data_IF_154324227502
#
_entry.id   IF_154324227502
#
_cell.length_a   1.000
_cell.length_b   1.000
_cell.length_c   1.000
_cell.angle_alpha   90.00
_cell.angle_beta   90.00
_cell.angle_gamma   90.00
#
_symmetry.space_group_name_H-M   'P 1'
#
loop_
_entity.id
_entity.type
_entity.pdbx_description
1 polymer ?
2 water ?
#
# COMPACT_ATOMS: atom_id res chain seq x y z
N UNK A 31 -25.22 22.11 7.87
CA UNK A 31 -26.67 22.31 8.14
C UNK A 31 -26.85 23.58 8.96
N UNK A 32 -25.75 24.25 9.26
CA UNK A 32 -25.82 25.47 10.05
C UNK A 32 -24.86 25.27 11.21
N UNK A 33 -24.92 24.07 11.79
CA UNK A 33 -24.05 23.72 12.91
C UNK A 33 -22.72 23.30 12.27
N UNK A 34 -22.83 22.71 11.08
CA UNK A 34 -21.67 22.27 10.33
C UNK A 34 -20.98 23.46 9.70
N UNK A 35 -21.74 24.54 9.50
CA UNK A 35 -21.19 25.73 8.91
C UNK A 35 -20.26 26.42 9.89
N UNK A 36 -20.70 26.56 11.13
CA UNK A 36 -19.90 27.18 12.17
C UNK A 36 -18.68 26.28 12.50
N UNK A 37 -18.92 24.98 12.61
CA UNK A 37 -17.86 24.04 12.86
C UNK A 37 -16.74 24.18 11.82
N UNK A 38 -17.11 24.15 10.53
CA UNK A 38 -16.14 24.26 9.45
C UNK A 38 -15.36 25.58 9.49
N UNK A 39 -16.09 26.66 9.80
CA UNK A 39 -15.51 27.99 9.91
C UNK A 39 -14.42 28.02 11.01
N UNK A 40 -14.77 27.51 12.18
CA UNK A 40 -13.83 27.43 13.30
C UNK A 40 -12.61 26.58 12.95
N UNK A 41 -12.84 25.47 12.23
CA UNK A 41 -11.71 24.64 11.82
C UNK A 41 -10.80 25.46 10.90
N UNK A 42 -11.39 26.28 10.02
CA UNK A 42 -10.56 27.08 9.12
C UNK A 42 -9.79 28.15 9.90
N UNK A 43 -10.44 28.74 10.89
CA UNK A 43 -9.83 29.78 11.72
C UNK A 43 -8.63 29.17 12.43
N UNK A 44 -8.84 27.99 13.01
CA UNK A 44 -7.78 27.24 13.69
C UNK A 44 -6.59 26.97 12.77
N UNK A 45 -6.87 26.46 11.58
CA UNK A 45 -5.79 26.17 10.63
C UNK A 45 -5.08 27.45 10.21
N UNK A 46 -5.78 28.59 10.25
CA UNK A 46 -5.16 29.84 9.87
C UNK A 46 -4.15 30.28 10.93
N UNK A 47 -4.52 30.13 12.19
CA UNK A 47 -3.62 30.44 13.28
C UNK A 47 -2.35 29.57 13.20
N UNK A 48 -2.55 28.29 12.93
CA UNK A 48 -1.43 27.35 12.80
C UNK A 48 -0.50 27.78 11.67
N UNK A 49 -1.09 28.04 10.53
CA UNK A 49 -0.35 28.45 9.35
C UNK A 49 0.44 29.75 9.58
N UNK A 50 -0.09 30.62 10.44
CA UNK A 50 0.52 31.91 10.76
C UNK A 50 1.58 31.76 11.87
N UNK A 51 1.79 30.53 12.35
CA UNK A 51 2.76 30.31 13.39
C UNK A 51 2.17 30.49 14.79
N UNK A 52 0.92 30.92 14.92
CA UNK A 52 0.33 31.08 16.27
C UNK A 52 -0.26 29.76 16.73
N UNK A 53 0.62 28.77 16.89
CA UNK A 53 0.24 27.42 17.29
C UNK A 53 -0.71 27.27 18.46
N UNK A 54 -0.31 27.85 19.58
CA UNK A 54 -1.09 27.81 20.81
C UNK A 54 -2.48 28.46 20.63
N UNK A 55 -2.58 29.55 19.87
CA UNK A 55 -3.88 30.23 19.67
C UNK A 55 -4.88 29.41 18.86
N UNK A 56 -4.37 28.50 18.04
CA UNK A 56 -5.19 27.63 17.19
C UNK A 56 -6.17 26.78 18.00
N UNK A 57 -5.82 26.47 19.25
CA UNK A 57 -6.69 25.64 20.10
C UNK A 57 -8.09 26.18 20.41
N UNK A 58 -8.20 27.49 20.64
CA UNK A 58 -9.50 28.10 20.99
C UNK A 58 -10.56 27.75 19.95
N UNK A 59 -10.35 28.15 18.68
CA UNK A 59 -11.28 27.87 17.59
C UNK A 59 -11.54 26.36 17.44
N UNK A 60 -10.48 25.56 17.52
CA UNK A 60 -10.65 24.12 17.35
C UNK A 60 -11.46 23.47 18.48
N UNK A 61 -11.37 23.97 19.70
CA UNK A 61 -12.18 23.36 20.74
C UNK A 61 -13.64 23.73 20.49
N UNK A 62 -13.88 24.92 19.94
CA UNK A 62 -15.24 25.35 19.65
C UNK A 62 -15.81 24.41 18.59
N UNK A 63 -15.04 24.16 17.54
CA UNK A 63 -15.48 23.24 16.50
C UNK A 63 -15.86 21.90 17.15
N UNK A 64 -15.01 21.43 18.04
CA UNK A 64 -15.25 20.17 18.73
C UNK A 64 -16.43 20.20 19.72
N UNK A 65 -16.72 21.37 20.30
CA UNK A 65 -17.85 21.46 21.22
C UNK A 65 -19.15 21.31 20.41
N UNK A 66 -19.13 21.77 19.17
CA UNK A 66 -20.24 21.67 18.24
C UNK A 66 -20.32 20.26 17.66
N UNK A 67 -19.18 19.64 17.38
CA UNK A 67 -19.19 18.30 16.81
C UNK A 67 -18.03 17.48 17.36
N UNK A 68 -18.25 16.82 18.51
CA UNK A 68 -17.31 15.98 19.24
C UNK A 68 -16.56 14.95 18.42
N UNK A 69 -17.10 14.57 17.27
CA UNK A 69 -16.42 13.57 16.47
C UNK A 69 -15.85 14.11 15.14
N UNK A 70 -15.86 15.43 14.97
CA UNK A 70 -15.31 16.00 13.73
C UNK A 70 -13.88 15.52 13.46
N UNK A 71 -13.68 14.81 12.35
CA UNK A 71 -12.38 14.28 12.00
C UNK A 71 -11.40 15.40 11.66
N UNK A 72 -11.90 16.44 10.99
CA UNK A 72 -11.03 17.52 10.61
C UNK A 72 -10.60 18.36 11.84
N UNK A 73 -11.45 18.46 12.86
CA UNK A 73 -11.09 19.24 14.04
C UNK A 73 -10.08 18.46 14.88
N UNK A 74 -10.30 17.16 15.03
CA UNK A 74 -9.33 16.35 15.75
C UNK A 74 -7.99 16.40 15.02
N UNK A 75 -8.03 16.26 13.69
CA UNK A 75 -6.82 16.27 12.88
C UNK A 75 -6.01 17.57 13.01
N UNK A 76 -6.70 18.70 13.01
CA UNK A 76 -6.02 19.99 13.14
C UNK A 76 -5.41 20.10 14.54
N UNK A 77 -6.19 19.71 15.56
CA UNK A 77 -5.69 19.76 16.93
C UNK A 77 -4.43 18.86 17.02
N UNK A 78 -4.45 17.73 16.32
CA UNK A 78 -3.31 16.82 16.26
C UNK A 78 -2.03 17.49 15.79
N UNK A 79 -2.13 18.36 14.77
CA UNK A 79 -0.92 19.02 14.32
C UNK A 79 -0.55 20.16 15.28
N UNK A 80 -1.54 20.67 16.02
CA UNK A 80 -1.25 21.73 16.99
C UNK A 80 -0.30 21.06 17.99
N UNK A 81 -0.71 19.92 18.55
CA UNK A 81 0.10 19.19 19.53
C UNK A 81 1.45 18.71 18.97
N UNK A 82 1.42 18.21 17.75
CA UNK A 82 2.60 17.71 17.07
C UNK A 82 3.59 18.86 16.98
N UNK A 83 3.09 20.02 16.61
CA UNK A 83 3.92 21.21 16.50
C UNK A 83 4.51 21.61 17.88
N UNK A 84 3.74 21.42 18.96
CA UNK A 84 4.23 21.73 20.31
C UNK A 84 5.02 20.60 20.96
N UNK A 86 4.23 17.50 21.67
CA UNK A 86 3.46 16.77 22.68
C UNK A 86 2.98 15.55 21.89
N UNK A 87 3.89 14.59 21.62
CA UNK A 87 3.52 13.39 20.86
C UNK A 87 2.39 12.53 21.40
N UNK A 88 2.23 12.40 22.73
CA UNK A 88 1.13 11.57 23.25
C UNK A 88 -0.20 12.18 22.89
N UNK A 89 -0.31 13.49 23.06
CA UNK A 89 -1.55 14.21 22.75
C UNK A 89 -1.81 14.18 21.25
N UNK A 90 -0.77 14.40 20.47
CA UNK A 90 -0.92 14.42 19.01
C UNK A 90 -1.43 13.04 18.54
N UNK A 91 -0.79 11.97 19.02
CA UNK A 91 -1.17 10.60 18.66
C UNK A 91 -2.63 10.34 18.99
N UNK A 92 -3.05 10.75 20.18
CA UNK A 92 -4.44 10.55 20.58
C UNK A 92 -5.42 11.31 19.66
N UNK A 93 -5.04 12.49 19.23
CA UNK A 93 -5.93 13.27 18.36
C UNK A 93 -5.95 12.68 16.95
N UNK A 94 -4.79 12.23 16.47
CA UNK A 94 -4.73 11.56 15.18
C UNK A 94 -5.62 10.33 15.17
N UNK A 95 -5.61 9.58 16.26
CA UNK A 95 -6.44 8.39 16.33
C UNK A 95 -7.92 8.73 16.42
N UNK A 96 -8.27 9.80 17.13
CA UNK A 96 -9.68 10.18 17.23
C UNK A 96 -10.18 10.64 15.86
N UNK A 97 -9.32 11.32 15.11
CA UNK A 97 -9.66 11.81 13.78
C UNK A 97 -9.95 10.61 12.85
N UNK A 98 -9.15 9.56 12.95
CA UNK A 98 -9.32 8.36 12.15
C UNK A 98 -10.42 7.40 12.64
N UNK A 99 -10.93 7.60 13.85
CA UNK A 99 -11.96 6.73 14.38
C UNK A 99 -13.17 7.02 13.52
N UNK A 100 -13.39 8.30 13.28
CA UNK A 100 -14.50 8.76 12.47
C UNK A 100 -14.45 8.07 11.10
N UNK A 101 -13.43 8.40 10.31
CA UNK A 101 -13.25 7.77 9.00
C UNK A 101 -11.82 7.24 8.93
N UNK A 102 -11.66 5.95 9.21
CA UNK A 102 -10.36 5.29 9.19
C UNK A 102 -9.62 5.31 7.84
N UNK A 103 -10.32 5.69 6.76
CA UNK A 103 -9.70 5.70 5.43
C UNK A 103 -9.45 7.06 4.77
N UNK A 104 -9.53 8.12 5.57
CA UNK A 104 -9.29 9.50 5.17
C UNK A 104 -7.81 9.66 4.82
N UNK A 105 -7.49 9.73 3.53
CA UNK A 105 -6.11 9.81 3.06
C UNK A 105 -5.28 11.00 3.54
N UNK A 106 -5.89 12.16 3.64
CA UNK A 106 -5.18 13.34 4.09
C UNK A 106 -4.70 13.14 5.53
N UNK A 107 -5.60 12.68 6.40
CA UNK A 107 -5.29 12.47 7.80
C UNK A 107 -4.37 11.26 7.98
N UNK A 108 -4.59 10.21 7.19
CA UNK A 108 -3.70 9.05 7.27
C UNK A 108 -2.30 9.52 6.88
N UNK A 109 -2.19 10.41 5.91
CA UNK A 109 -0.87 10.85 5.48
C UNK A 109 -0.21 11.75 6.53
N UNK A 110 -0.97 12.67 7.13
CA UNK A 110 -0.43 13.53 8.17
C UNK A 110 0.02 12.67 9.37
N UNK A 111 -0.80 11.68 9.74
CA UNK A 111 -0.45 10.81 10.85
C UNK A 111 0.81 9.95 10.53
N UNK A 112 0.86 9.38 9.33
CA UNK A 112 2.03 8.60 8.98
C UNK A 112 3.29 9.45 8.96
N UNK A 113 3.11 10.73 8.58
CA UNK A 113 4.23 11.66 8.58
C UNK A 113 4.67 11.85 10.05
N UNK A 114 3.70 11.96 10.94
CA UNK A 114 3.95 12.15 12.38
C UNK A 114 4.70 10.90 12.89
N UNK A 115 4.17 9.73 12.55
CA UNK A 115 4.79 8.46 12.97
C UNK A 115 6.23 8.36 12.51
N UNK A 116 6.52 8.84 11.30
CA UNK A 116 7.87 8.85 10.74
C UNK A 116 8.81 9.73 11.62
N UNK A 117 8.34 10.93 11.99
CA UNK A 117 9.12 11.82 12.83
C UNK A 117 9.36 11.21 14.20
N UNK A 118 8.43 10.37 14.67
CA UNK A 118 8.55 9.71 15.96
C UNK A 118 9.34 8.42 15.87
N UNK A 119 9.82 8.11 14.67
CA UNK A 119 10.60 6.90 14.43
C UNK A 119 9.84 5.59 14.61
N UNK A 120 8.52 5.65 14.44
CA UNK A 120 7.66 4.48 14.56
C UNK A 120 7.40 4.06 13.11
N UNK A 121 8.47 3.63 12.44
CA UNK A 121 8.41 3.27 11.03
C UNK A 121 7.41 2.21 10.60
N UNK A 122 7.29 1.14 11.36
CA UNK A 122 6.33 0.11 10.98
C UNK A 122 4.93 0.70 10.94
N UNK A 123 4.57 1.46 11.96
CA UNK A 123 3.25 2.03 11.98
C UNK A 123 3.07 3.11 10.93
N UNK A 124 4.11 3.93 10.68
CA UNK A 124 4.05 4.96 9.64
C UNK A 124 3.74 4.27 8.31
N UNK A 125 4.53 3.25 7.99
CA UNK A 125 4.39 2.48 6.74
C UNK A 125 2.96 1.98 6.59
N UNK A 126 2.41 1.36 7.62
CA UNK A 126 1.06 0.85 7.60
C UNK A 126 0.00 1.93 7.29
N UNK A 127 0.08 3.08 7.97
CA UNK A 127 -0.89 4.14 7.76
C UNK A 127 -0.75 4.71 6.36
N UNK A 128 0.48 4.84 5.89
CA UNK A 128 0.74 5.36 4.55
C UNK A 128 0.24 4.39 3.46
N UNK A 129 0.38 3.08 3.68
CA UNK A 129 -0.12 2.10 2.72
C UNK A 129 -1.64 2.24 2.60
N UNK A 130 -2.31 2.52 3.71
CA UNK A 130 -3.76 2.68 3.63
C UNK A 130 -4.07 4.02 2.91
N UNK A 131 -3.27 5.04 3.18
CA UNK A 131 -3.48 6.35 2.54
C UNK A 131 -3.34 6.27 1.03
N UNK A 132 -2.41 5.47 0.57
CA UNK A 132 -2.16 5.36 -0.86
C UNK A 132 -3.34 4.84 -1.68
N UNK A 133 -4.32 4.23 -1.03
CA UNK A 133 -5.47 3.68 -1.71
C UNK A 133 -6.49 4.68 -2.26
N UNK A 134 -6.50 5.92 -1.76
CA UNK A 134 -7.43 6.95 -2.29
C UNK A 134 -6.70 7.55 -3.47
N UNK A 135 -6.98 7.05 -4.67
CA UNK A 135 -6.26 7.56 -5.83
C UNK A 135 -6.74 8.97 -6.27
N UNK A 136 -7.74 9.51 -5.60
CA UNK A 136 -8.25 10.85 -5.95
C UNK A 136 -7.68 11.90 -5.03
N UNK A 137 -6.90 11.48 -4.04
CA UNK A 137 -6.33 12.44 -3.10
C UNK A 137 -5.31 13.32 -3.81
N UNK A 138 -5.55 14.65 -3.84
CA UNK A 138 -4.63 15.58 -4.50
C UNK A 138 -3.16 15.49 -4.08
N UNK A 139 -2.93 15.14 -2.83
CA UNK A 139 -1.58 15.03 -2.32
C UNK A 139 -1.05 13.60 -2.22
N UNK A 140 -1.63 12.72 -3.03
CA UNK A 140 -1.18 11.32 -3.04
C UNK A 140 0.33 11.27 -3.31
N UNK A 141 0.85 12.22 -4.10
CA UNK A 141 2.30 12.26 -4.38
C UNK A 141 3.11 12.34 -3.08
N UNK A 142 2.57 13.05 -2.09
CA UNK A 142 3.24 13.18 -0.77
C UNK A 142 3.19 11.86 -0.02
N UNK A 143 2.07 11.14 -0.19
CA UNK A 143 1.95 9.86 0.45
C UNK A 143 3.08 8.96 -0.04
N UNK A 144 3.35 8.94 -1.34
CA UNK A 144 4.42 8.12 -1.88
C UNK A 144 5.80 8.63 -1.48
N UNK A 145 5.94 9.93 -1.34
CA UNK A 145 7.21 10.45 -0.87
C UNK A 145 7.45 9.88 0.54
N UNK A 146 6.42 9.92 1.39
CA UNK A 146 6.54 9.40 2.75
C UNK A 146 6.86 7.91 2.81
N UNK A 147 6.28 7.14 1.91
CA UNK A 147 6.54 5.71 1.83
C UNK A 147 8.02 5.53 1.49
N UNK A 148 8.53 6.38 0.60
CA UNK A 148 9.94 6.30 0.25
C UNK A 148 10.86 6.67 1.42
N UNK A 149 10.53 7.73 2.15
CA UNK A 149 11.38 8.11 3.28
C UNK A 149 11.37 7.02 4.34
N UNK A 150 10.19 6.46 4.66
CA UNK A 150 10.09 5.39 5.65
C UNK A 150 10.89 4.18 5.17
N UNK A 151 10.86 3.91 3.86
CA UNK A 151 11.61 2.77 3.33
C UNK A 151 13.11 2.97 3.58
N UNK A 152 13.57 4.21 3.45
CA UNK A 152 14.98 4.52 3.70
C UNK A 152 15.37 4.07 5.10
N UNK A 153 14.57 4.49 6.08
CA UNK A 153 14.83 4.14 7.47
C UNK A 153 14.69 2.66 7.77
N UNK A 155 16.00 0.56 5.85
CA UNK A 155 17.14 0.04 5.10
C UNK A 155 16.75 -0.68 3.82
N UNK A 156 15.78 -0.15 3.08
CA UNK A 156 15.38 -0.75 1.82
C UNK A 156 15.41 0.33 0.74
N UNK A 157 16.63 0.75 0.36
CA UNK A 157 16.83 1.77 -0.66
C UNK A 157 16.25 1.49 -2.05
N UNK A 158 16.21 0.22 -2.47
CA UNK A 158 15.64 -0.08 -3.78
C UNK A 158 14.12 0.15 -3.72
N UNK A 159 13.53 -0.20 -2.59
CA UNK A 159 12.12 -0.03 -2.37
C UNK A 159 11.81 1.48 -2.26
N UNK A 160 12.66 2.22 -1.55
CA UNK A 160 12.48 3.65 -1.39
C UNK A 160 12.44 4.30 -2.79
N UNK A 161 13.36 3.84 -3.63
CA UNK A 161 13.48 4.37 -4.99
C UNK A 161 12.19 4.20 -5.75
N UNK A 162 11.58 3.03 -5.67
CA UNK A 162 10.32 2.81 -6.38
C UNK A 162 9.22 3.75 -5.85
N UNK A 163 9.19 3.98 -4.55
CA UNK A 163 8.19 4.89 -4.00
C UNK A 163 8.48 6.30 -4.49
N UNK A 164 9.75 6.71 -4.45
CA UNK A 164 10.10 8.04 -4.93
C UNK A 164 9.73 8.25 -6.41
N UNK A 165 9.93 7.23 -7.24
CA UNK A 165 9.56 7.35 -8.64
C UNK A 165 8.04 7.52 -8.79
N UNK A 166 7.26 6.82 -7.96
CA UNK A 166 5.80 6.97 -8.04
C UNK A 166 5.42 8.42 -7.68
N UNK A 167 6.08 8.97 -6.66
CA UNK A 167 5.80 10.35 -6.26
C UNK A 167 6.10 11.35 -7.40
N UNK A 168 7.22 11.18 -8.08
CA UNK A 168 7.58 12.11 -9.15
C UNK A 168 6.72 11.93 -10.39
N UNK A 169 6.14 10.74 -10.57
CA UNK A 169 5.29 10.50 -11.73
C UNK A 169 3.99 11.30 -11.52
N UNK A 170 3.55 11.42 -10.27
CA UNK A 170 2.33 12.17 -9.94
C UNK A 170 2.58 13.68 -9.83
N UNK A 171 3.79 14.03 -9.43
CA UNK A 171 4.14 15.43 -9.34
C UNK A 171 5.63 15.61 -9.58
N UNK A 172 5.95 15.96 -10.82
CA UNK A 172 7.32 16.16 -11.28
C UNK A 172 8.06 17.28 -10.59
N UNK A 173 7.32 18.29 -10.12
CA UNK A 173 7.93 19.44 -9.49
C UNK A 173 8.18 19.30 -7.98
N UNK A 174 9.07 18.39 -7.59
CA UNK A 174 9.37 18.17 -6.18
C UNK A 174 10.90 18.05 -6.01
N UNK A 175 11.60 19.18 -5.87
CA UNK A 175 13.06 19.18 -5.72
C UNK A 175 13.55 18.24 -4.61
N UNK A 176 12.85 18.19 -3.48
CA UNK A 176 13.28 17.32 -2.39
C UNK A 176 13.26 15.83 -2.75
N UNK A 177 12.29 15.40 -3.57
CA UNK A 177 12.23 14.01 -4.00
C UNK A 177 13.33 13.77 -5.01
N UNK A 178 13.52 14.73 -5.91
CA UNK A 178 14.57 14.61 -6.92
C UNK A 178 15.93 14.43 -6.24
N UNK A 179 16.11 15.09 -5.10
CA UNK A 179 17.38 14.99 -4.37
C UNK A 179 17.56 13.60 -3.79
N UNK A 180 16.48 13.03 -3.24
CA UNK A 180 16.59 11.68 -2.67
C UNK A 180 16.88 10.70 -3.80
N UNK A 182 18.51 11.42 -6.65
CA UNK A 182 19.93 11.65 -7.02
C UNK A 182 20.87 10.92 -6.06
N UNK A 183 20.58 11.04 -4.77
CA UNK A 183 21.44 10.39 -3.79
C UNK A 183 21.44 8.88 -3.97
N UNK A 184 20.26 8.29 -4.17
CA UNK A 184 20.18 6.85 -4.34
C UNK A 184 20.93 6.41 -5.57
N UNK A 185 20.67 7.07 -6.69
CA UNK A 185 21.35 6.69 -7.94
C UNK A 185 22.85 6.87 -7.81
N UNK A 186 23.28 7.97 -7.20
CA UNK A 186 24.71 8.19 -6.99
C UNK A 186 25.29 7.01 -6.24
N UNK A 187 24.65 6.65 -5.14
CA UNK A 187 25.13 5.54 -4.33
C UNK A 187 25.14 4.23 -5.12
N UNK A 188 24.30 4.12 -6.15
CA UNK A 188 24.21 2.93 -7.01
C UNK A 188 25.21 3.00 -8.17
N UNK A 189 25.96 4.10 -8.25
CA UNK A 189 26.92 4.30 -9.33
C UNK A 189 26.22 4.61 -10.66
N UNK A 190 24.91 4.83 -10.63
CA UNK A 190 24.13 5.17 -11.83
C UNK A 190 24.24 6.67 -12.04
N UNK A 191 25.47 7.15 -12.27
CA UNK A 191 25.76 8.57 -12.42
C UNK A 191 24.94 9.42 -13.37
N UNK A 192 24.60 8.93 -14.55
CA UNK A 192 23.85 9.78 -15.47
C UNK A 192 22.44 10.02 -14.96
N UNK A 193 21.75 8.96 -14.51
CA UNK A 193 20.39 9.22 -14.02
C UNK A 193 20.51 10.09 -12.75
N UNK A 194 21.53 9.83 -11.94
CA UNK A 194 21.75 10.58 -10.70
C UNK A 194 21.85 12.06 -10.99
N UNK A 195 22.75 12.38 -11.92
CA UNK A 195 22.99 13.74 -12.34
C UNK A 195 21.72 14.39 -12.85
N UNK A 196 20.97 13.62 -13.61
CA UNK A 196 19.73 14.14 -14.15
C UNK A 196 18.80 14.58 -13.04
N UNK A 197 18.59 13.71 -12.06
CA UNK A 197 17.70 14.04 -10.96
C UNK A 197 18.30 15.19 -10.13
N UNK A 198 19.61 15.22 -10.01
CA UNK A 198 20.24 16.29 -9.27
C UNK A 198 19.94 17.63 -9.94
N UNK A 199 20.20 17.70 -11.24
CA UNK A 199 19.93 18.95 -11.94
C UNK A 199 18.47 19.37 -11.73
N UNK A 200 17.55 18.40 -11.76
CA UNK A 200 16.14 18.74 -11.55
C UNK A 200 15.96 19.30 -10.15
N UNK A 201 16.70 18.75 -9.19
CA UNK A 201 16.62 19.27 -7.82
C UNK A 201 17.21 20.68 -7.74
N UNK A 202 18.36 20.89 -8.37
CA UNK A 202 19.02 22.19 -8.34
C UNK A 202 18.14 23.31 -8.89
N UNK A 203 17.41 23.02 -9.97
CA UNK A 203 16.53 24.03 -10.55
C UNK A 203 15.26 24.16 -9.70
N UNK A 204 15.43 24.08 -8.38
CA UNK A 204 14.30 24.17 -7.49
C UNK A 204 14.60 25.14 -6.37
N UNK A 205 15.82 25.66 -6.36
CA UNK A 205 16.21 26.62 -5.35
C UNK A 205 17.22 26.19 -4.29
N UNK A 206 16.71 25.60 -3.22
CA UNK A 206 17.55 25.20 -2.10
C UNK A 206 18.83 24.47 -2.42
N UNK A 207 19.65 24.35 -1.38
CA UNK A 207 20.94 23.66 -1.37
C UNK A 207 21.29 23.65 0.11
N UNK A 208 21.83 22.55 0.59
CA UNK A 208 22.24 22.47 1.99
C UNK A 208 23.58 21.76 1.97
N UNK A 209 24.19 21.54 3.12
CA UNK A 209 25.49 20.90 3.17
C UNK A 209 25.44 19.58 2.39
N UNK A 210 24.46 18.75 2.71
CA UNK A 210 24.28 17.48 2.06
C UNK A 210 24.23 17.57 0.54
N UNK A 211 23.35 18.40 0.00
CA UNK A 211 23.22 18.51 -1.44
C UNK A 211 24.43 19.12 -2.15
N UNK A 212 25.12 20.05 -1.48
CA UNK A 212 26.31 20.66 -2.09
C UNK A 212 27.36 19.58 -2.26
N UNK A 213 27.53 18.73 -1.26
CA UNK A 213 28.53 17.68 -1.34
C UNK A 213 28.18 16.66 -2.44
N UNK A 214 26.89 16.35 -2.56
CA UNK A 214 26.44 15.40 -3.58
C UNK A 214 26.73 16.00 -4.95
N UNK A 215 26.42 17.29 -5.11
CA UNK A 215 26.66 17.95 -6.38
C UNK A 215 28.15 18.03 -6.69
N UNK A 216 28.95 18.24 -5.65
CA UNK A 216 30.39 18.29 -5.80
C UNK A 216 30.89 16.95 -6.29
N UNK A 217 30.49 15.87 -5.63
CA UNK A 217 30.94 14.55 -6.05
C UNK A 217 30.44 14.17 -7.45
N UNK A 218 29.27 14.68 -7.85
CA UNK A 218 28.75 14.39 -9.18
C UNK A 218 29.56 15.14 -10.22
N UNK A 219 29.89 16.40 -9.93
CA UNK A 219 30.68 17.23 -10.85
C UNK A 219 32.01 16.52 -11.13
N UNK A 220 32.64 16.02 -10.07
CA UNK A 220 33.91 15.33 -10.20
C UNK A 220 33.79 14.15 -11.16
N UNK A 221 32.67 13.44 -11.12
CA UNK A 221 32.45 12.31 -12.00
C UNK A 221 32.34 12.76 -13.46
N UNK A 222 31.67 13.89 -13.67
CA UNK A 222 31.49 14.42 -15.02
C UNK A 222 32.48 15.54 -15.32
N UNK A 223 33.66 15.44 -14.70
CA UNK A 223 34.75 16.40 -14.85
C UNK A 223 34.29 17.82 -15.17
N UNK A 224 33.53 18.36 -14.21
CA UNK A 224 33.02 19.72 -14.30
C UNK A 224 33.69 20.45 -13.13
N UNK A 225 34.90 20.96 -13.37
CA UNK A 225 35.68 21.67 -12.36
C UNK A 225 34.99 22.92 -11.83
N UNK A 226 34.24 23.60 -12.70
CA UNK A 226 33.55 24.82 -12.32
C UNK A 226 32.62 24.60 -11.14
N UNK A 227 31.58 23.79 -11.34
CA UNK A 227 30.64 23.54 -10.27
C UNK A 227 31.33 22.96 -9.05
N UNK A 228 32.20 21.97 -9.26
CA UNK A 228 32.89 21.34 -8.13
C UNK A 228 33.59 22.36 -7.22
N UNK A 229 34.26 23.35 -7.81
CA UNK A 229 34.96 24.38 -7.06
C UNK A 229 33.97 25.40 -6.49
N UNK A 230 32.94 25.72 -7.26
CA UNK A 230 31.93 26.67 -6.83
C UNK A 230 31.15 26.10 -5.62
N UNK A 231 30.60 24.89 -5.76
CA UNK A 231 29.85 24.28 -4.66
C UNK A 231 30.70 24.17 -3.42
N UNK A 232 31.98 23.87 -3.62
CA UNK A 232 32.89 23.76 -2.49
C UNK A 232 33.03 25.11 -1.80
N UNK A 233 32.77 26.16 -2.57
CA UNK A 233 32.85 27.52 -2.05
C UNK A 233 31.66 27.79 -1.15
N UNK A 234 30.46 27.63 -1.70
CA UNK A 234 29.22 27.83 -0.96
C UNK A 234 29.29 26.98 0.30
N UNK A 235 29.87 25.80 0.17
CA UNK A 235 29.98 24.88 1.30
C UNK A 235 30.95 25.36 2.39
N UNK A 236 32.07 25.96 2.00
CA UNK A 236 33.06 26.44 2.97
C UNK A 236 32.52 27.72 3.59
N UNK A 237 31.77 28.46 2.79
CA UNK A 237 31.20 29.72 3.19
C UNK A 237 29.99 29.63 4.11
N UNK A 238 29.06 28.74 3.80
CA UNK A 238 27.83 28.62 4.56
C UNK A 238 27.75 27.48 5.54
N UNK A 239 28.59 26.48 5.38
CA UNK A 239 28.57 25.32 6.25
C UNK A 239 29.97 24.95 6.73
N UNK A 240 30.79 25.96 7.08
CA UNK A 240 32.16 25.70 7.55
C UNK A 240 32.27 24.68 8.66
N UNK A 241 31.22 24.49 9.44
CA UNK A 241 31.33 23.53 10.53
C UNK A 241 30.64 22.20 10.27
N UNK A 242 30.18 21.99 9.05
CA UNK A 242 29.48 20.74 8.69
C UNK A 242 30.46 19.59 8.45
N UNK A 243 29.97 18.36 8.62
CA UNK A 243 30.80 17.20 8.37
C UNK A 243 31.04 17.15 6.87
N UNK A 244 30.05 17.63 6.10
CA UNK A 244 30.16 17.64 4.65
C UNK A 244 31.38 18.43 4.19
N UNK A 245 31.59 19.62 4.77
CA UNK A 245 32.73 20.43 4.37
C UNK A 245 34.05 19.75 4.74
N UNK A 246 34.03 19.06 5.87
CA UNK A 246 35.20 18.34 6.34
C UNK A 246 35.59 17.30 5.30
N UNK A 247 34.60 16.53 4.84
CA UNK A 247 34.85 15.50 3.83
C UNK A 247 35.30 16.12 2.52
N UNK A 248 34.69 17.24 2.15
CA UNK A 248 35.06 17.91 0.92
C UNK A 248 36.54 18.20 0.89
N UNK A 249 37.05 18.69 2.02
CA UNK A 249 38.46 19.01 2.16
C UNK A 249 39.30 17.76 1.96
N UNK A 250 38.79 16.61 2.38
CA UNK A 250 39.52 15.36 2.20
C UNK A 250 39.50 15.00 0.72
N UNK A 251 39.13 15.98 -0.11
CA UNK A 251 39.04 15.81 -1.56
C UNK A 251 38.08 14.68 -1.90
N UNK A 252 37.04 14.54 -1.08
CA UNK A 252 36.03 13.50 -1.25
C UNK A 252 34.89 13.97 -2.15
N UNK B 32 27.47 -18.12 -5.18
CA UNK B 32 27.42 -18.60 -6.54
C UNK B 32 26.92 -17.59 -7.57
N UNK B 33 25.68 -17.76 -8.03
CA UNK B 33 25.08 -16.88 -9.03
C UNK B 33 23.58 -17.13 -9.12
N UNK B 34 22.87 -16.10 -9.58
CA UNK B 34 21.44 -16.11 -9.70
C UNK B 34 20.84 -17.19 -10.60
N UNK B 35 21.55 -17.56 -11.66
CA UNK B 35 21.03 -18.57 -12.57
C UNK B 35 20.86 -19.91 -11.88
N UNK B 36 21.91 -20.33 -11.17
CA UNK B 36 21.91 -21.58 -10.43
C UNK B 36 20.80 -21.57 -9.39
N UNK B 37 20.79 -20.50 -8.59
CA UNK B 37 19.80 -20.31 -7.55
C UNK B 37 18.42 -20.43 -8.16
N UNK B 38 18.19 -19.67 -9.23
CA UNK B 38 16.88 -19.71 -9.86
C UNK B 38 16.51 -21.06 -10.42
N UNK B 39 17.50 -21.74 -11.01
CA UNK B 39 17.25 -23.09 -11.54
C UNK B 39 16.78 -23.99 -10.39
N UNK B 40 17.48 -23.93 -9.25
CA UNK B 40 17.11 -24.75 -8.10
C UNK B 40 15.73 -24.40 -7.52
N UNK B 41 15.40 -23.12 -7.52
CA UNK B 41 14.11 -22.68 -7.02
C UNK B 41 12.97 -23.26 -7.84
N UNK B 42 13.11 -23.27 -9.16
CA UNK B 42 12.08 -23.84 -10.03
C UNK B 42 12.01 -25.34 -9.85
N UNK B 43 13.16 -25.97 -9.60
CA UNK B 43 13.19 -27.41 -9.40
C UNK B 43 12.31 -27.66 -8.18
N UNK B 44 12.57 -26.91 -7.11
CA UNK B 44 11.79 -27.05 -5.89
C UNK B 44 10.30 -26.85 -6.14
N UNK B 45 9.96 -25.79 -6.85
CA UNK B 45 8.58 -25.49 -7.17
C UNK B 45 7.93 -26.66 -7.92
N UNK B 46 8.54 -27.06 -9.04
CA UNK B 46 8.04 -28.17 -9.84
C UNK B 46 7.66 -29.34 -8.95
N UNK B 47 8.48 -29.64 -7.94
CA UNK B 47 8.18 -30.73 -7.03
C UNK B 47 7.01 -30.38 -6.13
N UNK B 48 7.04 -29.18 -5.56
CA UNK B 48 5.97 -28.72 -4.69
C UNK B 48 4.66 -28.63 -5.48
N UNK B 49 4.72 -28.02 -6.67
CA UNK B 49 3.55 -27.85 -7.52
C UNK B 49 2.99 -29.20 -7.95
N UNK B 50 3.42 -30.26 -7.28
CA UNK B 50 2.96 -31.60 -7.60
C UNK B 50 2.97 -32.54 -6.39
N UNK B 51 2.72 -31.98 -5.22
CA UNK B 51 2.63 -32.79 -4.01
C UNK B 51 3.85 -33.17 -3.22
N UNK B 52 4.98 -33.43 -3.87
CA UNK B 52 6.16 -33.83 -3.13
C UNK B 52 6.82 -32.63 -2.46
N UNK B 53 6.54 -32.45 -1.17
CA UNK B 53 7.08 -31.33 -0.41
C UNK B 53 8.35 -31.66 0.36
N UNK B 54 8.47 -32.89 0.80
CA UNK B 54 9.65 -33.28 1.55
C UNK B 54 10.84 -33.21 0.61
N UNK B 55 10.56 -33.47 -0.67
CA UNK B 55 11.59 -33.46 -1.69
C UNK B 55 11.93 -32.04 -2.08
N UNK B 56 10.92 -31.31 -2.54
CA UNK B 56 11.10 -29.92 -2.97
C UNK B 56 12.12 -29.18 -2.10
N UNK B 57 12.21 -29.59 -0.83
CA UNK B 57 13.11 -28.97 0.13
C UNK B 57 14.59 -29.11 -0.18
N UNK B 58 14.99 -30.16 -0.88
CA UNK B 58 16.42 -30.32 -1.17
C UNK B 58 16.93 -29.27 -2.16
N UNK B 59 16.22 -29.07 -3.28
CA UNK B 59 16.66 -28.06 -4.25
C UNK B 59 16.51 -26.65 -3.63
N UNK B 60 15.46 -26.43 -2.83
CA UNK B 60 15.27 -25.12 -2.20
C UNK B 60 16.43 -24.79 -1.26
N UNK B 61 16.86 -25.78 -0.50
CA UNK B 61 17.94 -25.55 0.44
C UNK B 61 19.27 -25.33 -0.29
N UNK B 62 19.38 -25.87 -1.51
CA UNK B 62 20.58 -25.65 -2.30
C UNK B 62 20.53 -24.20 -2.73
N UNK B 63 19.35 -23.74 -3.11
CA UNK B 63 19.18 -22.35 -3.52
C UNK B 63 19.63 -21.45 -2.38
N UNK B 64 19.22 -21.82 -1.17
CA UNK B 64 19.55 -21.03 0.01
C UNK B 64 21.04 -21.08 0.36
N UNK B 65 21.71 -22.15 -0.01
CA UNK B 65 23.14 -22.22 0.25
C UNK B 65 23.82 -21.19 -0.67
N UNK B 66 23.36 -21.11 -1.92
CA UNK B 66 23.94 -20.18 -2.88
C UNK B 66 23.67 -18.72 -2.51
N UNK B 67 22.43 -18.46 -2.07
CA UNK B 67 21.99 -17.11 -1.71
C UNK B 67 21.08 -17.18 -0.48
N UNK B 68 21.67 -17.08 0.72
CA UNK B 68 20.92 -17.14 1.99
C UNK B 68 19.82 -16.07 2.11
N UNK B 69 19.94 -15.01 1.32
CA UNK B 69 18.94 -13.94 1.37
C UNK B 69 17.81 -14.09 0.37
N UNK B 70 17.92 -15.04 -0.55
CA UNK B 70 16.91 -15.24 -1.59
C UNK B 70 15.46 -15.22 -1.11
N UNK B 71 14.75 -14.15 -1.47
CA UNK B 71 13.37 -14.00 -1.11
C UNK B 71 12.53 -15.11 -1.74
N UNK B 72 12.81 -15.43 -3.00
CA UNK B 72 12.04 -16.49 -3.66
C UNK B 72 12.27 -17.87 -3.07
N UNK B 73 13.51 -18.13 -2.66
CA UNK B 73 13.85 -19.43 -2.07
C UNK B 73 13.11 -19.57 -0.73
N UNK B 74 13.13 -18.50 0.06
CA UNK B 74 12.44 -18.51 1.35
C UNK B 74 10.94 -18.62 1.16
N UNK B 75 10.41 -17.91 0.16
CA UNK B 75 8.97 -17.93 -0.07
C UNK B 75 8.54 -19.33 -0.49
N UNK B 76 9.32 -19.93 -1.37
CA UNK B 76 8.99 -21.28 -1.84
C UNK B 76 8.99 -22.21 -0.62
N UNK B 77 9.98 -22.06 0.25
CA UNK B 77 10.07 -22.85 1.46
C UNK B 77 8.86 -22.60 2.37
N UNK B 78 8.42 -21.35 2.48
CA UNK B 78 7.26 -21.04 3.29
C UNK B 78 6.05 -21.87 2.80
N UNK B 79 5.85 -21.94 1.49
CA UNK B 79 4.73 -22.66 0.96
C UNK B 79 4.87 -24.17 1.19
N UNK B 80 6.12 -24.63 1.33
CA UNK B 80 6.33 -26.06 1.59
C UNK B 80 5.83 -26.39 3.00
N UNK B 81 6.32 -25.66 4.00
CA UNK B 81 5.89 -25.86 5.39
C UNK B 81 4.39 -25.61 5.50
N UNK B 82 3.93 -24.56 4.86
CA UNK B 82 2.52 -24.25 4.87
C UNK B 82 1.75 -25.51 4.45
N UNK B 83 2.27 -26.18 3.43
CA UNK B 83 1.66 -27.41 2.90
C UNK B 83 1.78 -28.56 3.91
N UNK B 84 2.91 -28.68 4.57
CA UNK B 84 3.13 -29.72 5.56
C UNK B 84 2.50 -29.31 6.89
N UNK B 86 2.73 -26.83 8.81
CA UNK B 86 3.65 -26.28 9.81
C UNK B 86 3.59 -24.76 9.77
N UNK B 87 2.52 -24.17 10.33
CA UNK B 87 2.31 -22.72 10.37
C UNK B 87 3.46 -21.86 10.89
N UNK B 88 4.04 -22.22 12.03
CA UNK B 88 5.11 -21.41 12.59
C UNK B 88 6.36 -21.41 11.75
N UNK B 89 6.64 -22.51 11.07
CA UNK B 89 7.83 -22.59 10.22
C UNK B 89 7.57 -21.77 8.95
N UNK B 90 6.36 -21.89 8.40
CA UNK B 90 5.95 -21.14 7.20
C UNK B 90 6.01 -19.63 7.49
N UNK B 91 5.45 -19.19 8.63
CA UNK B 91 5.49 -17.77 8.98
C UNK B 91 6.93 -17.25 9.03
N UNK B 92 7.83 -18.04 9.60
CA UNK B 92 9.23 -17.66 9.71
C UNK B 92 9.88 -17.47 8.34
N UNK B 93 9.63 -18.40 7.43
CA UNK B 93 10.20 -18.31 6.09
C UNK B 93 9.63 -17.10 5.34
N UNK B 94 8.34 -16.86 5.48
CA UNK B 94 7.74 -15.70 4.81
C UNK B 94 8.39 -14.39 5.30
N UNK B 95 8.61 -14.28 6.62
CA UNK B 95 9.22 -13.06 7.17
C UNK B 95 10.66 -12.89 6.69
N UNK B 96 11.37 -14.02 6.56
CA UNK B 96 12.73 -14.00 6.07
C UNK B 96 12.73 -13.48 4.63
N UNK B 97 11.81 -13.97 3.82
CA UNK B 97 11.72 -13.49 2.44
C UNK B 97 11.41 -11.98 2.42
N UNK B 98 10.54 -11.52 3.31
CA UNK B 98 10.18 -10.09 3.30
C UNK B 98 11.32 -9.20 3.77
N UNK B 99 12.28 -9.77 4.48
CA UNK B 99 13.41 -8.99 4.95
C UNK B 99 14.30 -8.51 3.80
N UNK B 100 14.27 -9.21 2.68
CA UNK B 100 15.11 -8.79 1.58
C UNK B 100 14.55 -7.52 0.86
N UNK B 101 15.45 -6.65 0.38
CA UNK B 101 15.07 -5.46 -0.34
C UNK B 101 14.95 -5.82 -1.83
N UNK B 102 13.89 -6.57 -2.14
CA UNK B 102 13.58 -7.00 -3.50
C UNK B 102 12.11 -6.75 -3.84
N UNK B 103 11.71 -7.10 -5.06
CA UNK B 103 10.34 -6.90 -5.52
C UNK B 103 9.53 -8.08 -5.01
N UNK B 104 8.89 -7.88 -3.85
CA UNK B 104 8.17 -8.96 -3.19
C UNK B 104 6.67 -9.06 -3.29
N UNK B 105 6.04 -8.46 -4.31
CA UNK B 105 4.59 -8.49 -4.45
C UNK B 105 4.00 -9.89 -4.44
N UNK B 106 4.59 -10.81 -5.19
CA UNK B 106 4.12 -12.19 -5.24
C UNK B 106 4.28 -12.82 -3.83
N UNK B 107 5.44 -12.61 -3.23
CA UNK B 107 5.68 -13.15 -1.89
C UNK B 107 4.66 -12.54 -0.91
N UNK B 108 4.40 -11.22 -1.04
CA UNK B 108 3.47 -10.54 -0.14
C UNK B 108 2.06 -11.06 -0.33
N UNK B 109 1.72 -11.34 -1.58
CA UNK B 109 0.40 -11.85 -1.89
C UNK B 109 0.25 -13.27 -1.32
N UNK B 110 1.28 -14.12 -1.46
CA UNK B 110 1.15 -15.48 -0.90
C UNK B 110 1.12 -15.44 0.62
N UNK B 111 1.99 -14.62 1.21
CA UNK B 111 2.00 -14.51 2.65
C UNK B 111 0.62 -14.02 3.07
N UNK B 112 0.10 -13.03 2.36
CA UNK B 112 -1.23 -12.55 2.70
C UNK B 112 -2.26 -13.68 2.68
N UNK B 113 -2.18 -14.55 1.67
CA UNK B 113 -3.11 -15.68 1.62
C UNK B 113 -2.89 -16.58 2.83
N UNK B 114 -1.65 -16.82 3.18
CA UNK B 114 -1.35 -17.63 4.33
C UNK B 114 -1.96 -17.02 5.61
N UNK B 115 -1.71 -15.73 5.84
CA UNK B 115 -2.24 -15.05 7.02
C UNK B 115 -3.75 -15.18 7.04
N UNK B 116 -4.35 -15.13 5.86
CA UNK B 116 -5.79 -15.26 5.73
C UNK B 116 -6.31 -16.59 6.28
N UNK B 117 -5.74 -17.71 5.84
CA UNK B 117 -6.21 -18.99 6.37
C UNK B 117 -5.84 -19.15 7.86
N UNK B 118 -4.83 -18.40 8.31
CA UNK B 118 -4.45 -18.46 9.72
C UNK B 118 -5.39 -17.54 10.51
N UNK B 119 -6.36 -16.96 9.81
CA UNK B 119 -7.31 -16.05 10.40
C UNK B 119 -6.64 -14.81 10.96
N UNK B 120 -5.45 -14.50 10.47
CA UNK B 120 -4.77 -13.31 10.91
C UNK B 120 -5.13 -12.23 9.86
N UNK B 121 -6.39 -11.82 9.89
CA UNK B 121 -6.93 -10.88 8.92
C UNK B 121 -6.34 -9.50 8.80
N UNK B 122 -6.09 -8.84 9.94
CA UNK B 122 -5.51 -7.51 9.89
C UNK B 122 -4.12 -7.58 9.26
N UNK B 123 -3.36 -8.60 9.59
CA UNK B 123 -2.02 -8.77 9.03
C UNK B 123 -2.12 -9.10 7.54
N UNK B 124 -3.04 -9.98 7.20
CA UNK B 124 -3.23 -10.37 5.80
C UNK B 124 -3.49 -9.09 4.99
N UNK B 125 -4.37 -8.23 5.52
CA UNK B 125 -4.73 -6.97 4.86
C UNK B 125 -3.48 -6.10 4.64
N UNK B 126 -2.68 -5.91 5.67
CA UNK B 126 -1.47 -5.09 5.51
C UNK B 126 -0.52 -5.62 4.43
N UNK B 127 -0.24 -6.92 4.42
CA UNK B 127 0.67 -7.48 3.42
C UNK B 127 0.08 -7.32 2.01
N UNK B 128 -1.22 -7.53 1.87
CA UNK B 128 -1.90 -7.36 0.57
C UNK B 128 -1.84 -5.89 0.07
N UNK B 129 -1.99 -4.93 0.98
CA UNK B 129 -1.90 -3.53 0.61
C UNK B 129 -0.49 -3.28 0.07
N UNK B 130 0.52 -3.89 0.68
CA UNK B 130 1.87 -3.67 0.24
C UNK B 130 2.10 -4.40 -1.09
N UNK B 131 1.47 -5.55 -1.26
CA UNK B 131 1.66 -6.28 -2.52
C UNK B 131 1.04 -5.50 -3.67
N UNK B 132 -0.04 -4.77 -3.40
CA UNK B 132 -0.74 -4.02 -4.43
C UNK B 132 0.02 -2.85 -4.97
N UNK B 133 1.09 -2.46 -4.28
CA UNK B 133 1.89 -1.32 -4.71
C UNK B 133 2.62 -1.53 -6.02
N UNK B 134 2.93 -2.79 -6.37
CA UNK B 134 3.68 -3.13 -7.58
C UNK B 134 2.77 -3.13 -8.81
N UNK B 135 2.88 -2.10 -9.64
CA UNK B 135 2.04 -2.02 -10.82
C UNK B 135 2.52 -2.94 -11.95
N UNK B 136 3.71 -3.52 -11.81
CA UNK B 136 4.23 -4.41 -12.84
C UNK B 136 3.81 -5.83 -12.56
N UNK B 137 3.32 -6.10 -11.35
CA UNK B 137 2.90 -7.44 -10.99
C UNK B 137 1.68 -7.89 -11.80
N UNK B 138 1.81 -8.98 -12.58
CA UNK B 138 0.73 -9.51 -13.42
C UNK B 138 -0.56 -9.85 -12.65
N UNK B 139 -0.44 -10.32 -11.40
CA UNK B 139 -1.60 -10.67 -10.59
C UNK B 139 -2.13 -9.52 -9.73
N UNK B 140 -1.71 -8.31 -10.04
CA UNK B 140 -2.19 -7.17 -9.27
C UNK B 140 -3.69 -7.16 -9.07
N UNK B 141 -4.46 -7.52 -10.10
CA UNK B 141 -5.92 -7.45 -9.96
C UNK B 141 -6.41 -8.56 -9.03
N UNK B 142 -5.63 -9.63 -8.88
CA UNK B 142 -6.01 -10.68 -7.93
C UNK B 142 -5.68 -10.15 -6.53
N UNK B 143 -4.61 -9.39 -6.41
CA UNK B 143 -4.28 -8.81 -5.11
C UNK B 143 -5.49 -7.96 -4.66
N UNK B 144 -6.07 -7.16 -5.57
CA UNK B 144 -7.20 -6.34 -5.19
C UNK B 144 -8.39 -7.19 -4.84
N UNK B 145 -8.55 -8.32 -5.53
CA UNK B 145 -9.68 -9.18 -5.19
C UNK B 145 -9.46 -9.70 -3.75
N UNK B 146 -8.22 -10.06 -3.44
CA UNK B 146 -7.90 -10.56 -2.10
C UNK B 146 -8.15 -9.47 -1.04
N UNK B 147 -7.88 -8.23 -1.40
CA UNK B 147 -8.13 -7.15 -0.44
C UNK B 147 -9.63 -7.09 -0.14
N UNK B 148 -10.45 -7.20 -1.17
CA UNK B 148 -11.89 -7.20 -0.99
C UNK B 148 -12.34 -8.39 -0.16
N UNK B 149 -11.77 -9.56 -0.42
CA UNK B 149 -12.12 -10.75 0.32
C UNK B 149 -11.79 -10.59 1.82
N UNK B 150 -10.58 -10.14 2.12
CA UNK B 150 -10.21 -9.96 3.50
C UNK B 150 -11.07 -8.89 4.13
N UNK B 151 -11.39 -7.83 3.39
CA UNK B 151 -12.25 -6.79 3.96
C UNK B 151 -13.60 -7.40 4.36
N UNK B 152 -14.09 -8.37 3.60
CA UNK B 152 -15.38 -8.97 3.92
C UNK B 152 -15.31 -9.70 5.28
N UNK B 153 -14.20 -10.41 5.50
CA UNK B 153 -14.00 -11.12 6.75
C UNK B 153 -13.98 -10.15 7.91
N UNK B 155 -15.67 -7.60 8.12
CA UNK B 155 -16.97 -6.96 8.18
C UNK B 155 -16.90 -5.51 7.73
N UNK B 156 -16.19 -5.27 6.64
CA UNK B 156 -16.08 -3.93 6.09
C UNK B 156 -16.47 -4.04 4.62
N UNK B 157 -17.77 -4.24 4.37
CA UNK B 157 -18.36 -4.39 3.03
C UNK B 157 -18.13 -3.19 2.08
N UNK B 158 -18.18 -1.99 2.62
CA UNK B 158 -17.97 -0.83 1.77
C UNK B 158 -16.54 -0.74 1.23
N UNK B 159 -15.53 -1.09 2.03
CA UNK B 159 -14.17 -1.01 1.49
C UNK B 159 -13.96 -2.21 0.57
N UNK B 160 -14.64 -3.30 0.87
CA UNK B 160 -14.53 -4.51 0.05
C UNK B 160 -15.01 -4.19 -1.35
N UNK B 161 -16.17 -3.54 -1.44
CA UNK B 161 -16.72 -3.20 -2.74
C UNK B 161 -15.73 -2.34 -3.54
N UNK B 162 -15.11 -1.41 -2.84
CA UNK B 162 -14.14 -0.53 -3.47
C UNK B 162 -12.97 -1.34 -4.05
N UNK B 163 -12.50 -2.32 -3.30
CA UNK B 163 -11.40 -3.16 -3.74
C UNK B 163 -11.80 -4.03 -4.93
N UNK B 164 -13.01 -4.60 -4.90
CA UNK B 164 -13.49 -5.41 -6.01
C UNK B 164 -13.61 -4.53 -7.26
N UNK B 165 -14.08 -3.29 -7.07
CA UNK B 165 -14.21 -2.37 -8.20
C UNK B 165 -12.85 -2.03 -8.77
N UNK B 166 -11.84 -1.84 -7.92
CA UNK B 166 -10.48 -1.54 -8.41
C UNK B 166 -9.97 -2.76 -9.21
N UNK B 167 -10.26 -3.98 -8.76
CA UNK B 167 -9.79 -5.18 -9.48
C UNK B 167 -10.36 -5.19 -10.89
N UNK B 168 -11.66 -4.92 -11.00
CA UNK B 168 -12.34 -4.89 -12.30
C UNK B 168 -11.88 -3.76 -13.22
N UNK B 169 -11.44 -2.66 -12.65
CA UNK B 169 -10.96 -1.52 -13.43
C UNK B 169 -9.65 -1.87 -14.11
N UNK B 170 -8.95 -2.86 -13.57
CA UNK B 170 -7.68 -3.31 -14.16
C UNK B 170 -8.04 -4.34 -15.22
N UNK B 171 -8.98 -5.23 -14.91
CA UNK B 171 -9.44 -6.26 -15.85
C UNK B 171 -10.88 -6.64 -15.56
N UNK B 172 -11.77 -6.25 -16.46
CA UNK B 172 -13.20 -6.49 -16.30
C UNK B 172 -13.56 -7.94 -16.37
N UNK B 173 -12.73 -8.74 -17.02
CA UNK B 173 -13.05 -10.15 -17.23
C UNK B 173 -12.50 -11.07 -16.15
N UNK B 174 -13.05 -10.94 -14.94
CA UNK B 174 -12.66 -11.80 -13.81
C UNK B 174 -13.97 -12.21 -13.17
N UNK B 175 -14.53 -13.35 -13.61
CA UNK B 175 -15.81 -13.88 -13.10
C UNK B 175 -15.94 -13.92 -11.57
N UNK B 176 -14.92 -14.41 -10.87
CA UNK B 176 -15.00 -14.49 -9.42
C UNK B 176 -15.24 -13.12 -8.77
N UNK B 177 -14.59 -12.08 -9.31
CA UNK B 177 -14.74 -10.73 -8.76
C UNK B 177 -16.13 -10.17 -9.03
N UNK B 178 -16.63 -10.44 -10.23
CA UNK B 178 -17.97 -9.99 -10.64
C UNK B 178 -18.98 -10.70 -9.74
N UNK B 179 -18.72 -11.94 -9.39
CA UNK B 179 -19.64 -12.66 -8.49
C UNK B 179 -19.70 -11.97 -7.12
N UNK B 180 -18.56 -11.51 -6.60
CA UNK B 180 -18.56 -10.85 -5.30
C UNK B 180 -19.36 -9.54 -5.37
N UNK B 182 -21.78 -8.86 -7.53
CA UNK B 182 -23.19 -9.21 -7.68
C UNK B 182 -23.83 -9.54 -6.31
N UNK B 183 -23.10 -10.31 -5.51
CA UNK B 183 -23.58 -10.71 -4.19
C UNK B 183 -23.75 -9.49 -3.27
N UNK B 184 -22.77 -8.60 -3.23
CA UNK B 184 -22.85 -7.40 -2.40
C UNK B 184 -23.96 -6.47 -2.82
N UNK B 185 -24.08 -6.22 -4.12
CA UNK B 185 -25.14 -5.37 -4.65
C UNK B 185 -26.49 -6.04 -4.38
N UNK B 186 -26.57 -7.36 -4.55
CA UNK B 186 -27.84 -8.03 -4.27
C UNK B 186 -28.28 -7.84 -2.80
N UNK B 187 -27.38 -7.98 -1.84
CA UNK B 187 -27.72 -7.80 -0.43
C UNK B 187 -28.10 -6.36 -0.06
N UNK B 188 -27.72 -5.40 -0.90
CA UNK B 188 -28.02 -4.01 -0.67
C UNK B 188 -29.28 -3.63 -1.45
N UNK B 189 -29.87 -4.62 -2.12
CA UNK B 189 -31.09 -4.47 -2.90
C UNK B 189 -30.92 -3.62 -4.14
N UNK B 190 -29.68 -3.46 -4.58
CA UNK B 190 -29.36 -2.73 -5.80
C UNK B 190 -29.38 -3.78 -6.91
N UNK B 191 -30.56 -4.33 -7.14
CA UNK B 191 -30.77 -5.39 -8.13
C UNK B 191 -30.34 -5.20 -9.55
N UNK B 192 -30.55 -4.02 -10.12
CA UNK B 192 -30.17 -3.85 -11.53
C UNK B 192 -28.66 -3.94 -11.70
N UNK B 193 -27.89 -3.23 -10.86
CA UNK B 193 -26.43 -3.30 -11.00
C UNK B 193 -25.97 -4.72 -10.65
N UNK B 194 -26.63 -5.35 -9.67
CA UNK B 194 -26.27 -6.71 -9.28
C UNK B 194 -26.37 -7.67 -10.47
N UNK B 195 -27.45 -7.55 -11.23
CA UNK B 195 -27.69 -8.42 -12.38
C UNK B 195 -26.60 -8.25 -13.43
N UNK B 196 -26.24 -7.00 -13.71
CA UNK B 196 -25.17 -6.70 -14.66
C UNK B 196 -23.92 -7.46 -14.26
N UNK B 197 -23.52 -7.34 -13.00
CA UNK B 197 -22.33 -8.07 -12.54
C UNK B 197 -22.53 -9.56 -12.56
N UNK B 198 -23.73 -10.04 -12.23
CA UNK B 198 -23.97 -11.46 -12.27
C UNK B 198 -23.89 -11.99 -13.69
N UNK B 199 -24.46 -11.24 -14.63
CA UNK B 199 -24.39 -11.63 -16.05
C UNK B 199 -22.91 -11.74 -16.46
N UNK B 200 -22.12 -10.77 -15.99
CA UNK B 200 -20.69 -10.74 -16.28
C UNK B 200 -20.05 -11.99 -15.72
N UNK B 201 -20.44 -12.39 -14.51
CA UNK B 201 -19.88 -13.60 -13.91
C UNK B 201 -20.31 -14.87 -14.65
N UNK B 202 -21.57 -14.89 -15.04
CA UNK B 202 -22.12 -16.08 -15.70
C UNK B 202 -21.38 -16.47 -16.98
N UNK B 203 -20.84 -15.50 -17.72
CA UNK B 203 -20.12 -15.85 -18.94
C UNK B 203 -18.74 -16.43 -18.70
N UNK B 204 -18.48 -16.85 -17.47
CA UNK B 204 -17.20 -17.45 -17.17
C UNK B 204 -17.53 -18.92 -16.95
N UNK B 205 -18.84 -19.19 -17.00
CA UNK B 205 -19.40 -20.53 -16.82
C UNK B 205 -18.93 -21.35 -15.62
N UNK B 206 -18.66 -20.71 -14.48
CA UNK B 206 -18.19 -21.48 -13.34
C UNK B 206 -19.02 -21.57 -12.07
N UNK B 207 -20.30 -21.92 -12.21
CA UNK B 207 -21.23 -22.02 -11.09
C UNK B 207 -20.90 -22.91 -9.87
N UNK B 208 -21.56 -22.62 -8.75
CA UNK B 208 -21.46 -23.40 -7.50
C UNK B 208 -22.77 -23.20 -6.76
N UNK B 209 -22.92 -23.84 -5.62
CA UNK B 209 -24.17 -23.72 -4.87
C UNK B 209 -24.51 -22.24 -4.63
N UNK B 210 -23.52 -21.50 -4.14
CA UNK B 210 -23.70 -20.10 -3.86
C UNK B 210 -24.10 -19.31 -5.12
N UNK B 211 -23.30 -19.39 -6.20
CA UNK B 211 -23.60 -18.66 -7.42
C UNK B 211 -24.94 -19.05 -8.03
N UNK B 212 -25.30 -20.33 -7.96
CA UNK B 212 -26.59 -20.76 -8.52
C UNK B 212 -27.75 -20.14 -7.76
N UNK B 213 -27.67 -20.15 -6.44
CA UNK B 213 -28.75 -19.59 -5.63
C UNK B 213 -28.87 -18.08 -5.87
N UNK B 214 -27.74 -17.39 -6.00
CA UNK B 214 -27.76 -15.96 -6.28
C UNK B 214 -28.39 -15.77 -7.67
N UNK B 215 -28.05 -16.66 -8.59
CA UNK B 215 -28.62 -16.58 -9.93
C UNK B 215 -30.14 -16.76 -9.92
N UNK B 216 -30.59 -17.74 -9.16
CA UNK B 216 -32.01 -18.01 -9.03
C UNK B 216 -32.73 -16.79 -8.47
N UNK B 217 -32.19 -16.25 -7.39
CA UNK B 217 -32.82 -15.09 -6.76
C UNK B 217 -32.88 -13.88 -7.70
N UNK B 218 -31.80 -13.61 -8.40
CA UNK B 218 -31.79 -12.49 -9.34
C UNK B 218 -32.77 -12.79 -10.48
N UNK B 219 -32.68 -14.00 -11.05
CA UNK B 219 -33.57 -14.39 -12.14
C UNK B 219 -35.00 -14.10 -11.76
N UNK B 220 -35.36 -14.39 -10.51
CA UNK B 220 -36.71 -14.15 -10.06
C UNK B 220 -37.10 -12.69 -9.91
N UNK B 221 -36.17 -11.83 -9.48
CA UNK B 221 -36.48 -10.41 -9.36
C UNK B 221 -36.80 -9.87 -10.75
N UNK B 222 -36.08 -10.38 -11.75
CA UNK B 222 -36.29 -9.95 -13.12
C UNK B 222 -37.24 -10.88 -13.88
N UNK B 223 -38.01 -11.63 -13.09
CA UNK B 223 -39.02 -12.54 -13.62
C UNK B 223 -38.59 -13.39 -14.80
N UNK B 224 -37.44 -14.04 -14.66
CA UNK B 224 -36.94 -14.91 -15.69
C UNK B 224 -37.10 -16.33 -15.16
N UNK B 225 -38.29 -16.89 -15.35
CA UNK B 225 -38.59 -18.23 -14.87
C UNK B 225 -37.71 -19.28 -15.55
N UNK B 226 -37.39 -19.07 -16.82
CA UNK B 226 -36.56 -20.02 -17.53
C UNK B 226 -35.21 -20.21 -16.83
N UNK B 227 -34.57 -19.11 -16.44
CA UNK B 227 -33.28 -19.20 -15.77
C UNK B 227 -33.44 -19.73 -14.36
N UNK B 228 -34.47 -19.25 -13.67
CA UNK B 228 -34.72 -19.70 -12.30
C UNK B 228 -34.83 -21.22 -12.28
N UNK B 229 -35.72 -21.75 -13.13
CA UNK B 229 -35.94 -23.19 -13.24
C UNK B 229 -34.66 -23.90 -13.64
N UNK B 230 -33.99 -23.40 -14.66
CA UNK B 230 -32.74 -24.01 -15.11
C UNK B 230 -31.71 -24.10 -13.98
N UNK B 231 -31.32 -22.96 -13.40
CA UNK B 231 -30.32 -22.99 -12.32
C UNK B 231 -30.74 -23.91 -11.21
N UNK B 232 -32.03 -23.88 -10.88
CA UNK B 232 -32.55 -24.74 -9.83
C UNK B 232 -32.16 -26.19 -10.04
N UNK B 233 -32.27 -26.65 -11.29
CA UNK B 233 -31.93 -28.04 -11.61
C UNK B 233 -30.44 -28.28 -11.39
N UNK B 234 -29.62 -27.38 -11.89
CA UNK B 234 -28.19 -27.57 -11.70
C UNK B 234 -27.91 -27.68 -10.21
N UNK B 235 -28.72 -26.97 -9.42
CA UNK B 235 -28.56 -26.95 -7.98
C UNK B 235 -29.07 -28.29 -7.41
N UNK B 236 -30.34 -28.55 -7.69
CA UNK B 236 -31.03 -29.76 -7.26
C UNK B 236 -30.30 -31.02 -7.69
N UNK B 237 -29.45 -30.88 -8.70
CA UNK B 237 -28.68 -31.99 -9.26
C UNK B 237 -27.22 -32.04 -8.83
N UNK B 238 -26.53 -30.90 -8.85
CA UNK B 238 -25.12 -30.83 -8.47
C UNK B 238 -24.86 -30.70 -6.98
N UNK B 239 -25.86 -30.23 -6.23
CA UNK B 239 -25.70 -30.01 -4.78
C UNK B 239 -27.01 -30.35 -4.12
N UNK B 240 -27.46 -31.59 -4.27
CA UNK B 240 -28.72 -32.05 -3.69
C UNK B 240 -28.80 -31.81 -2.19
N UNK B 241 -27.66 -31.84 -1.53
CA UNK B 241 -27.63 -31.65 -0.10
C UNK B 241 -27.54 -30.27 0.52
N UNK B 242 -26.79 -29.39 -0.14
CA UNK B 242 -26.54 -28.00 0.27
C UNK B 242 -27.72 -27.24 0.83
N UNK B 243 -27.40 -26.26 1.65
CA UNK B 243 -28.38 -25.38 2.27
C UNK B 243 -29.07 -24.57 1.15
N UNK B 244 -28.28 -24.18 0.15
CA UNK B 244 -28.82 -23.42 -0.98
C UNK B 244 -29.99 -24.11 -1.61
N UNK B 245 -29.84 -25.42 -1.81
CA UNK B 245 -30.92 -26.21 -2.41
C UNK B 245 -32.19 -26.08 -1.57
N UNK B 246 -32.01 -26.19 -0.26
CA UNK B 246 -33.11 -26.04 0.69
C UNK B 246 -33.79 -24.68 0.50
N UNK B 247 -32.96 -23.63 0.51
CA UNK B 247 -33.47 -22.26 0.34
C UNK B 247 -34.21 -22.13 -1.00
N UNK B 248 -33.63 -22.73 -2.03
CA UNK B 248 -34.25 -22.69 -3.35
C UNK B 248 -35.65 -23.34 -3.25
N UNK B 249 -35.71 -24.50 -2.60
CA UNK B 249 -36.97 -25.22 -2.42
C UNK B 249 -37.97 -24.37 -1.67
N UNK B 250 -37.52 -23.73 -0.60
CA UNK B 250 -38.39 -22.89 0.21
C UNK B 250 -38.86 -21.60 -0.45
N UNK B 251 -38.09 -21.10 -1.41
CA UNK B 251 -38.40 -19.84 -2.09
C UNK B 251 -39.06 -20.10 -3.44
N UNK B 252 -38.90 -21.33 -3.90
CA UNK B 252 -39.45 -21.81 -5.16
C UNK B 252 -40.92 -21.40 -5.35
#
# INVERSE_FOLDING_TARGET
>A
XGSSHHHHHHSSGLVPRGSHXGDQNPLKTDKGRDEARDAYIQLGLGYLQRGNTEQAKVPLRKALEIDPSSADAHAALAVVFQTEXEPKLADEEYRKALASDSRNARVLNNYGGFLYEQKRYEEAYQRLLEASQDTLYPERSRVFENLGLVSLQXKKPAQAKEYFEKSLRLNRNQPSVALEXADLLYKEREYVPARQYYDLFAQGGGQNARSLLLGIRLAKVFEDRDTAASYGLQLKRLYPGSLEYQEFQAEK
>B
XGSSHHHHHHSSGLVPRGSHXGDQNPLKTDKGRDEARDAYIQLGLGYLQRGNTEQAKVPLRKALEIDPSSADAHAALAVVFQTEXEPKLADEEYRKALASDSRNARVLNNYGGFLYEQKRYEEAYQRLLEASQDTLYPERSRVFENLGLVSLQXKKPAQAKEYFEKSLRLNRNQPSVALEXADLLYKEREYVPARQYYDLFAQGGGQNARSLLLGIRLAKVFEDRDTAASYGLQLKRLYPGSLEYQEFQAEK
#
